data_IF_901378543930
#
_entry.id   IF_901378543930
#
_cell.length_a   1.000
_cell.length_b   1.000
_cell.length_c   1.000
_cell.angle_alpha   90.00
_cell.angle_beta   90.00
_cell.angle_gamma   90.00
#
_symmetry.space_group_name_H-M   'P 1'
#
loop_
_entity.id
_entity.type
_entity.pdbx_description
1 polymer ?
#
# COMPACT_ATOMS: atom_id res chain seq x y z
N UNK A 1 -9.71 -18.19 -80.53
CA UNK A 1 -9.14 -17.21 -80.51
C UNK A 1 -8.45 -16.93 -78.86
N UNK A 2 -7.56 -17.96 -78.67
CA UNK A 2 -5.69 -17.29 -78.17
C UNK A 2 -6.05 -15.97 -77.73
N UNK A 3 -5.54 -16.03 -76.25
CA UNK A 3 -4.12 -16.56 -75.84
C UNK A 3 -4.18 -16.41 -73.93
N UNK A 4 -3.56 -17.03 -73.30
CA UNK A 4 -3.12 -17.23 -71.96
C UNK A 4 -2.06 -16.25 -71.91
N UNK A 5 -2.24 -15.07 -71.33
CA UNK A 5 -1.09 -14.74 -70.38
C UNK A 5 -0.78 -15.68 -69.25
N UNK A 6 0.40 -16.39 -69.30
CA UNK A 6 1.01 -16.67 -67.73
C UNK A 6 2.37 -15.54 -67.67
N UNK A 7 1.73 -14.90 -66.49
CA UNK A 7 2.56 -13.98 -65.77
C UNK A 7 3.86 -15.14 -64.64
N UNK A 8 4.75 -15.58 -64.68
CA UNK A 8 5.63 -16.38 -63.95
C UNK A 8 6.54 -16.03 -62.80
N UNK A 9 5.83 -16.32 -61.59
CA UNK A 9 6.48 -15.45 -60.41
C UNK A 9 7.69 -15.90 -60.53
N UNK A 10 9.03 -15.55 -60.71
CA UNK A 10 10.38 -15.55 -60.50
C UNK A 10 10.82 -15.89 -59.13
N UNK A 11 10.96 -17.15 -58.68
CA UNK A 11 11.24 -17.42 -57.02
C UNK A 11 12.90 -17.20 -57.40
N UNK A 12 13.02 -15.90 -56.47
CA UNK A 12 14.40 -16.10 -56.53
C UNK A 12 15.24 -16.96 -55.54
N UNK A 13 15.78 -18.47 -55.90
CA UNK A 13 16.27 -18.82 -54.83
C UNK A 13 17.36 -18.62 -54.16
N UNK A 14 17.63 -18.20 -52.58
CA UNK A 14 18.21 -17.30 -51.83
C UNK A 14 19.45 -18.71 -51.58
N UNK A 15 20.49 -18.59 -51.86
CA UNK A 15 21.58 -19.58 -52.16
C UNK A 15 22.02 -19.33 -50.28
N UNK A 16 21.10 -20.25 -49.47
CA UNK A 16 21.62 -20.09 -48.09
C UNK A 16 22.94 -20.76 -47.79
N UNK A 17 24.15 -20.22 -47.74
CA UNK A 17 25.27 -20.50 -47.30
C UNK A 17 25.08 -21.32 -46.28
N UNK A 18 25.77 -22.34 -45.98
CA UNK A 18 25.91 -23.36 -45.47
C UNK A 18 27.04 -22.75 -44.63
N UNK A 19 26.21 -22.04 -43.36
CA UNK A 19 27.43 -21.93 -42.04
C UNK A 19 27.96 -22.97 -41.24
N UNK A 20 28.72 -23.35 -41.19
CA UNK A 20 29.51 -24.24 -40.74
C UNK A 20 29.78 -24.08 -39.24
N UNK A 21 28.76 -24.48 -38.68
CA UNK A 21 29.10 -24.13 -37.15
C UNK A 21 30.23 -23.98 -36.73
N UNK A 22 31.15 -23.01 -36.34
CA UNK A 22 32.35 -23.49 -35.81
C UNK A 22 32.02 -23.84 -34.05
N UNK A 23 32.12 -25.20 -33.79
CA UNK A 23 31.53 -25.27 -32.07
C UNK A 23 33.17 -24.87 -31.61
N UNK A 24 32.98 -23.56 -31.01
CA UNK A 24 34.05 -23.03 -30.06
C UNK A 24 33.58 -23.74 -29.04
N UNK A 25 34.47 -25.05 -28.49
CA UNK A 25 34.48 -25.60 -27.14
C UNK A 25 34.96 -24.63 -26.36
N UNK A 26 34.43 -23.83 -25.55
CA UNK A 26 34.93 -22.50 -24.17
C UNK A 26 34.84 -23.91 -23.20
N UNK A 27 36.71 -24.27 -23.04
CA UNK A 27 37.07 -24.98 -22.03
C UNK A 27 37.17 -23.73 -20.87
N UNK A 28 35.96 -24.36 -19.96
CA UNK A 28 36.33 -23.86 -18.42
C UNK A 28 37.75 -23.64 -17.82
N UNK A 29 38.01 -22.97 -18.24
CA UNK A 29 39.38 -22.44 -17.09
C UNK A 29 39.05 -21.79 -16.31
N UNK A 30 39.10 -21.89 -15.00
CA UNK A 30 39.17 -20.52 -13.75
C UNK A 30 39.84 -19.52 -13.84
N UNK A 31 38.65 -18.24 -13.80
CA UNK A 31 39.35 -17.50 -13.82
C UNK A 31 39.00 -17.06 -15.66
N UNK A 32 38.07 -16.50 -16.42
CA UNK A 32 38.33 -15.45 -17.56
C UNK A 32 38.71 -14.06 -16.88
N UNK A 33 39.81 -13.84 -17.82
CA UNK A 33 40.20 -12.32 -17.80
C UNK A 33 38.74 -11.29 -17.90
N UNK A 34 38.24 -10.45 -16.96
CA UNK A 34 37.58 -9.25 -17.16
C UNK A 34 37.62 -8.52 -18.20
N UNK A 35 36.69 -7.95 -18.66
CA UNK A 35 37.19 -7.22 -20.26
C UNK A 35 37.94 -6.30 -19.35
N UNK A 36 38.78 -5.99 -20.49
CA UNK A 36 40.19 -5.46 -19.54
C UNK A 36 39.72 -4.09 -20.19
N UNK A 37 38.76 -3.29 -20.16
CA UNK A 37 38.32 -1.81 -20.73
C UNK A 37 37.19 -1.37 -19.90
N UNK A 38 36.52 -1.95 -19.09
CA UNK A 38 35.27 -1.34 -18.46
C UNK A 38 35.67 -1.53 -16.72
N UNK A 39 37.04 -1.33 -16.29
CA UNK A 39 37.15 -1.01 -14.98
C UNK A 39 38.18 -0.10 -15.00
N UNK A 40 37.21 0.71 -13.86
CA UNK A 40 38.11 2.10 -13.67
C UNK A 40 39.13 1.99 -12.47
N UNK A 41 40.21 1.83 -12.24
CA UNK A 41 41.01 1.59 -11.14
C UNK A 41 40.94 0.01 -10.45
N UNK A 42 40.13 -1.18 -11.01
CA UNK A 42 39.86 -2.14 -11.33
C UNK A 42 38.61 -2.37 -10.16
N UNK A 43 37.80 -1.33 -10.33
CA UNK A 43 36.50 -1.53 -9.94
C UNK A 43 35.30 -1.92 -10.97
N UNK A 44 34.37 -2.86 -10.49
CA UNK A 44 33.70 -2.62 -11.79
C UNK A 44 32.33 -2.16 -12.19
N UNK A 45 32.47 -1.22 -13.40
CA UNK A 45 31.43 -0.60 -13.94
C UNK A 45 29.99 -0.96 -13.19
N UNK A 46 29.07 -0.09 -11.87
CA UNK A 46 27.87 -0.60 -11.08
C UNK A 46 27.85 0.34 -9.89
N UNK A 47 26.61 0.43 -10.24
CA UNK A 47 26.12 1.46 -8.99
C UNK A 47 26.54 0.66 -7.43
N UNK A 48 27.62 1.13 -6.48
CA UNK A 48 28.14 0.46 -4.93
C UNK A 48 26.77 1.25 -4.48
N UNK A 49 25.69 0.54 -3.52
CA UNK A 49 24.97 0.82 -2.78
C UNK A 49 26.21 1.91 -1.35
N UNK A 50 25.60 3.25 -1.61
CA UNK A 50 26.35 4.01 -0.54
C UNK A 50 25.81 3.56 0.51
N UNK A 51 26.76 3.82 2.36
CA UNK A 51 26.57 3.06 2.91
C UNK A 51 25.30 3.84 3.87
N UNK A 52 24.77 5.04 3.27
CA UNK A 52 23.86 6.00 3.74
C UNK A 52 22.77 5.29 3.48
N UNK A 53 22.52 4.52 1.94
CA UNK A 53 21.22 4.59 1.37
C UNK A 53 20.43 3.22 2.53
N UNK A 54 21.09 2.71 3.02
CA UNK A 54 20.35 1.35 3.40
C UNK A 54 19.85 1.92 4.66
N UNK A 55 20.25 2.54 5.68
CA UNK A 55 19.75 3.44 6.54
C UNK A 55 18.89 4.16 6.56
N UNK A 56 18.72 5.06 4.70
CA UNK A 56 17.50 5.69 4.99
C UNK A 56 16.40 5.20 4.40
N UNK A 57 16.81 4.15 3.43
CA UNK A 57 15.53 3.45 2.53
C UNK A 57 14.70 2.53 4.08
N UNK A 58 15.61 2.10 4.67
CA UNK A 58 15.14 1.53 5.98
C UNK A 58 14.19 2.46 7.26
N UNK A 59 14.93 3.99 7.52
CA UNK A 59 14.47 4.68 8.12
C UNK A 59 12.97 5.24 7.08
N UNK A 60 13.08 5.75 6.55
CA UNK A 60 11.58 6.32 5.66
C UNK A 60 11.00 5.18 5.37
N UNK A 61 11.08 3.40 5.20
CA UNK A 61 10.00 2.76 5.11
C UNK A 61 9.57 2.62 6.50
N UNK A 62 10.06 2.62 7.73
CA UNK A 62 9.78 2.22 8.96
C UNK A 62 8.41 3.50 9.18
N UNK A 63 9.24 4.74 9.01
CA UNK A 63 7.97 5.92 9.00
C UNK A 63 7.08 5.87 7.93
N UNK A 64 7.06 5.35 7.03
CA UNK A 64 5.73 5.21 6.34
C UNK A 64 5.05 4.33 7.18
N UNK A 65 5.72 3.24 7.31
CA UNK A 65 4.39 2.11 7.28
C UNK A 65 4.03 2.82 8.69
N UNK A 66 4.72 2.92 9.61
CA UNK A 66 4.13 3.82 11.23
C UNK A 66 2.83 4.57 10.66
N UNK A 67 3.09 5.35 9.81
CA UNK A 67 2.12 6.29 10.00
C UNK A 67 0.70 6.04 9.12
N UNK A 68 1.25 5.22 8.18
CA UNK A 68 -0.17 4.11 7.56
C UNK A 68 -0.88 3.92 8.15
N UNK A 69 -0.10 3.03 9.50
CA UNK A 69 -0.85 2.23 10.36
C UNK A 69 -2.00 2.95 11.54
N UNK A 70 -0.66 4.10 11.61
CA UNK A 70 -1.69 5.14 12.66
C UNK A 70 -2.71 5.97 11.76
N UNK A 71 -2.67 6.20 11.06
CA UNK A 71 -3.89 6.90 9.99
C UNK A 71 -5.11 5.87 9.71
N UNK A 72 -4.90 4.44 9.41
CA UNK A 72 -5.45 3.56 9.44
C UNK A 72 -6.05 3.18 10.50
N UNK A 73 -6.21 3.34 11.31
CA UNK A 73 -6.86 2.58 13.19
C UNK A 73 -7.15 4.73 13.54
N UNK A 74 -6.83 5.20 12.97
CA UNK A 74 -7.72 6.07 13.37
C UNK A 74 -9.14 6.34 13.76
N UNK A 75 -9.53 6.65 14.88
CA UNK A 75 -10.85 6.65 15.23
C UNK A 75 -11.38 7.98 14.55
N UNK A 76 -12.98 7.50 14.22
CA UNK A 76 -14.04 8.21 13.79
C UNK A 76 -14.47 9.08 14.20
N UNK A 77 -14.02 10.60 14.61
CA UNK A 77 -14.24 11.88 15.16
C UNK A 77 -15.00 12.28 14.53
N UNK A 78 -15.57 12.13 13.12
CA UNK A 78 -16.58 13.10 12.14
C UNK A 78 -17.77 13.74 12.91
N UNK A 79 -17.68 14.96 12.82
CA UNK A 79 -19.11 14.84 13.52
C UNK A 79 -20.53 14.56 12.57
N UNK A 80 -20.29 14.17 11.62
CA UNK A 80 -21.45 13.89 11.04
C UNK A 80 -21.91 12.31 11.59
N UNK A 81 -20.85 11.86 11.75
CA UNK A 81 -20.80 9.94 12.21
C UNK A 81 -21.94 10.49 13.89
N UNK A 82 -21.01 11.49 14.58
CA UNK A 82 -21.96 11.27 15.72
C UNK A 82 -23.75 12.13 15.73
N UNK A 83 -23.44 13.11 14.89
CA UNK A 83 -24.97 13.07 14.34
C UNK A 83 -26.01 12.57 14.17
N UNK A 84 -25.80 12.00 13.21
CA UNK A 84 -26.43 10.84 12.73
C UNK A 84 -26.88 9.66 13.91
N UNK A 85 -26.29 9.23 14.85
CA UNK A 85 -26.47 8.28 16.08
C UNK A 85 -27.08 9.01 17.03
N UNK A 86 -26.79 10.39 17.04
CA UNK A 86 -27.39 11.38 17.83
C UNK A 86 -29.28 11.51 17.65
N UNK A 87 -29.01 11.81 16.25
CA UNK A 87 -30.39 11.56 15.40
C UNK A 87 -31.67 10.60 15.51
N UNK A 88 -31.02 9.54 15.35
CA UNK A 88 -31.24 7.95 15.35
C UNK A 88 -31.87 7.90 16.72
N UNK A 89 -31.30 8.37 17.98
CA UNK A 89 -31.69 8.08 19.32
C UNK A 89 -32.29 9.05 19.25
N UNK A 90 -32.33 10.24 19.40
CA UNK A 90 -33.45 10.75 19.29
C UNK A 90 -34.99 10.49 19.08
N UNK A 91 -34.65 10.06 17.54
CA UNK A 91 -35.84 9.48 17.02
C UNK A 91 -36.59 8.47 18.17
N UNK A 92 -35.70 7.28 18.51
CA UNK A 92 -36.53 5.81 19.43
C UNK A 92 -36.53 6.47 20.54
N UNK A 93 -36.57 8.05 21.00
CA UNK A 93 -36.66 8.21 22.42
C UNK A 93 -37.79 8.77 22.48
N UNK A 94 -37.96 9.85 21.48
CA UNK A 94 -39.37 10.38 21.07
C UNK A 94 -40.15 9.26 20.74
N UNK A 95 -40.45 8.28 19.99
CA UNK A 95 -41.43 7.20 19.75
C UNK A 95 -41.55 6.32 21.16
N UNK A 96 -40.73 6.35 21.96
CA UNK A 96 -40.92 5.69 23.42
C UNK A 96 -41.38 6.65 24.46
N UNK A 97 -41.77 7.80 23.76
CA UNK A 97 -42.81 9.10 24.69
C UNK A 97 -41.91 9.73 25.39
N UNK A 98 -40.31 9.36 25.53
CA UNK A 98 -39.42 10.37 26.30
C UNK A 98 -39.60 11.81 26.00
N UNK A 99 -39.61 12.93 27.32
CA UNK A 99 -38.42 14.19 27.34
C UNK A 99 -37.61 14.25 26.89
N UNK A 100 -37.32 14.85 25.78
CA UNK A 100 -35.42 14.98 24.95
C UNK A 100 -35.31 16.77 25.57
N UNK A 101 -34.68 16.68 27.01
CA UNK A 101 -33.73 17.34 27.53
C UNK A 101 -32.74 18.27 26.23
N UNK A 102 -32.76 19.05 26.18
CA UNK A 102 -31.88 19.89 25.26
C UNK A 102 -30.63 20.01 26.37
N UNK A 103 -29.70 19.62 25.22
CA UNK A 103 -28.13 19.93 26.09
C UNK A 103 -27.50 18.66 26.78
N UNK A 104 -28.54 17.80 26.28
CA UNK A 104 -27.84 16.30 26.80
C UNK A 104 -27.30 15.77 25.35
N UNK A 105 -26.36 14.62 25.83
CA UNK A 105 -26.23 13.81 24.72
C UNK A 105 -26.36 12.22 24.94
N UNK A 106 -27.60 11.85 24.17
CA UNK A 106 -27.99 10.31 24.24
C UNK A 106 -26.95 9.58 23.79
N UNK A 107 -26.15 9.80 22.63
CA UNK A 107 -25.24 8.90 21.63
C UNK A 107 -24.38 8.57 22.77
N UNK A 108 -23.68 9.36 23.63
CA UNK A 108 -22.52 9.22 24.35
C UNK A 108 -22.59 8.50 25.42
N UNK A 109 -23.57 8.57 26.09
CA UNK A 109 -24.34 7.58 27.33
C UNK A 109 -24.22 6.12 26.95
N UNK A 110 -24.42 5.93 25.66
CA UNK A 110 -24.55 4.46 24.67
C UNK A 110 -22.84 3.94 25.17
N UNK A 111 -21.96 4.52 25.03
CA UNK A 111 -20.79 3.50 25.01
C UNK A 111 -20.33 4.41 26.13
N UNK A 112 -20.86 5.00 27.52
CA UNK A 112 -20.06 4.63 29.12
C UNK A 112 -19.08 5.71 28.85
N UNK A 113 -19.61 6.67 28.02
CA UNK A 113 -18.40 8.02 28.26
C UNK A 113 -19.09 8.97 29.08
N UNK A 114 -19.43 9.00 29.91
CA UNK A 114 -20.31 9.98 30.58
C UNK A 114 -19.40 11.23 30.94
N UNK A 115 -19.33 12.26 30.21
CA UNK A 115 -18.43 13.41 30.61
C UNK A 115 -19.14 13.55 31.68
N UNK A 116 -19.39 13.64 33.29
CA UNK A 116 -20.09 14.15 34.03
C UNK A 116 -18.93 15.18 34.50
N UNK A 117 -19.83 16.41 34.62
CA UNK A 117 -19.02 17.53 35.26
C UNK A 117 -18.08 17.88 36.74
N UNK A 118 -18.46 16.45 37.02
CA UNK A 118 -17.94 16.11 38.42
C UNK A 118 -16.17 15.85 38.44
N UNK A 119 -15.70 17.15 38.53
CA UNK A 119 -13.98 17.11 38.66
C UNK A 119 -13.48 16.99 37.57
N UNK A 120 -12.56 17.24 37.28
CA UNK A 120 -11.35 16.99 36.21
C UNK A 120 -10.76 15.70 36.87
N UNK A 121 -10.60 15.06 36.17
CA UNK A 121 -10.02 13.50 36.45
C UNK A 121 -10.34 12.58 36.88
N UNK A 122 -11.80 12.43 37.00
CA UNK A 122 -12.77 10.99 37.08
C UNK A 122 -12.53 10.10 35.68
N UNK A 123 -12.91 9.17 35.45
CA UNK A 123 -12.84 8.39 34.47
C UNK A 123 -14.38 8.30 34.15
N UNK A 124 -14.54 8.35 32.52
CA UNK A 124 -16.29 7.79 32.86
C UNK A 124 -16.42 6.04 33.46
N UNK A 125 -17.56 6.34 34.01
CA UNK A 125 -18.04 5.43 35.05
C UNK A 125 -18.62 4.99 33.58
N UNK A 126 -18.23 3.45 34.22
CA UNK A 126 -18.97 2.45 33.00
C UNK A 126 -20.12 1.93 33.73
N UNK A 127 -21.66 2.31 32.55
CA UNK A 127 -22.80 2.26 33.59
C UNK A 127 -22.96 0.71 33.84
N UNK A 128 -22.44 -0.56 34.26
CA UNK A 128 -22.37 -1.71 34.94
C UNK A 128 -21.82 -1.87 36.33
N UNK A 129 -21.61 -0.10 36.68
CA UNK A 129 -21.04 -0.21 37.96
C UNK A 129 -21.96 0.83 39.00
N UNK A 130 -22.83 1.29 38.53
CA UNK A 130 -24.31 1.80 38.61
C UNK A 130 -25.17 1.03 39.57
N UNK A 131 -25.45 -0.30 39.50
CA UNK A 131 -26.35 -1.24 40.21
C UNK A 131 -25.97 -1.81 41.22
N UNK A 132 -24.92 -1.82 41.80
CA UNK A 132 -24.25 -2.52 43.10
C UNK A 132 -24.06 -1.63 44.31
N UNK A 133 -24.57 -0.55 44.88
CA UNK A 133 -25.16 0.30 46.22
C UNK A 133 -26.02 0.20 46.09
#
# INVERSE_FOLDING_TARGET
MSFLAASRVARAAAQIPAQTARLTKTRTMAGSPKPQGQYLFGEAPGAKSEGWETIYIGGMTLCFVTAGVGLWFKPNTDIDVWARDEALTREVLADAGEELEVGRNYSQEKYGNVFTKAGHGLKPTRMADADEE
#
